data_IF_339406009895
#
_entry.id   IF_339406009895
#
_cell.length_a   1.000
_cell.length_b   1.000
_cell.length_c   1.000
_cell.angle_alpha   90.00
_cell.angle_beta   90.00
_cell.angle_gamma   90.00
#
_symmetry.space_group_name_H-M   'P 1'
#
loop_
_entity.id
_entity.type
_entity.pdbx_description
1 polymer ?
#
# COMPACT_ATOMS: atom_id res chain seq x y z
N UNK A 1 -7.34 27.95 9.25
CA UNK A 1 -7.76 27.69 10.88
C UNK A 1 -9.03 26.36 10.79
N UNK A 2 -8.28 25.13 10.97
CA UNK A 2 -9.31 24.12 11.16
C UNK A 2 -8.04 23.19 11.96
N UNK A 3 -7.77 23.48 13.03
CA UNK A 3 -7.27 22.27 13.80
C UNK A 3 -8.25 21.78 14.87
N UNK A 4 -8.18 20.71 15.19
CA UNK A 4 -8.67 19.59 15.87
C UNK A 4 -9.78 18.74 16.00
N UNK A 5 -9.14 17.77 14.82
CA UNK A 5 -9.81 16.29 14.60
C UNK A 5 -8.81 15.77 13.68
N UNK A 6 -8.96 14.11 14.22
CA UNK A 6 -7.79 13.28 13.35
C UNK A 6 -8.86 13.60 11.97
N UNK A 7 -7.80 14.00 10.72
CA UNK A 7 -7.92 14.02 9.43
C UNK A 7 -8.86 12.68 9.01
N UNK A 8 -9.68 13.03 8.00
CA UNK A 8 -10.67 12.21 7.32
C UNK A 8 -9.73 10.75 6.95
N UNK A 9 -8.65 11.04 6.55
CA UNK A 9 -7.76 9.70 6.46
C UNK A 9 -7.16 8.63 7.21
N UNK A 10 -7.03 9.33 8.80
CA UNK A 10 -6.75 8.74 9.65
C UNK A 10 -8.06 7.74 10.57
N UNK A 11 -9.15 8.70 10.07
CA UNK A 11 -10.66 8.02 10.63
C UNK A 11 -10.76 6.78 9.57
N UNK A 12 -10.04 7.02 8.58
CA UNK A 12 -10.61 5.48 7.33
C UNK A 12 -9.65 4.60 7.79
N UNK A 13 -8.17 4.83 8.63
CA UNK A 13 -6.94 4.06 8.91
C UNK A 13 -8.04 3.64 10.28
N UNK A 14 -8.52 3.81 11.25
CA UNK A 14 -9.11 3.48 12.49
C UNK A 14 -10.24 2.87 11.98
N UNK A 15 -10.94 2.48 11.34
CA UNK A 15 -12.53 2.00 10.73
C UNK A 15 -11.44 0.22 9.88
N UNK A 16 -10.38 0.83 9.32
CA UNK A 16 -10.39 -0.49 8.72
C UNK A 16 -9.33 -1.20 9.55
N UNK A 17 -8.69 -1.01 10.55
CA UNK A 17 -7.98 -1.63 11.89
C UNK A 17 -8.94 -2.30 12.51
N UNK A 18 -10.29 -2.36 12.47
CA UNK A 18 -11.32 -2.85 13.45
C UNK A 18 -11.59 -3.73 12.33
N UNK A 19 -11.05 -4.14 11.39
CA UNK A 19 -11.51 -5.06 10.31
C UNK A 19 -10.00 -5.60 10.24
N UNK A 20 -10.19 -6.83 10.46
CA UNK A 20 -8.75 -7.87 10.18
C UNK A 20 -8.37 -8.02 8.63
N UNK A 21 -9.57 -8.80 8.27
CA UNK A 21 -10.01 -8.82 6.40
C UNK A 21 -11.20 -8.54 6.19
N UNK A 22 -11.62 -8.29 4.63
CA UNK A 22 -12.87 -8.22 4.38
C UNK A 22 -12.74 -9.00 2.55
N UNK A 23 -13.66 -9.91 2.10
CA UNK A 23 -14.10 -10.69 1.34
C UNK A 23 -14.27 -9.77 0.26
N UNK A 24 -14.78 -8.49 0.48
CA UNK A 24 -14.99 -7.52 -0.41
C UNK A 24 -13.51 -7.60 -1.49
N UNK A 25 -13.88 -7.67 -3.14
CA UNK A 25 -12.88 -6.95 -3.67
C UNK A 25 -12.34 -5.67 -4.40
N UNK A 26 -11.41 -5.20 -4.80
CA UNK A 26 -11.37 -3.59 -4.97
C UNK A 26 -10.45 -4.09 -5.88
N UNK A 27 -10.68 -3.50 -7.13
CA UNK A 27 -9.69 -3.21 -8.28
C UNK A 27 -9.14 -1.98 -8.80
N UNK A 28 -8.52 -1.21 -7.79
CA UNK A 28 -7.87 0.40 -7.63
C UNK A 28 -7.10 1.16 -9.06
N UNK A 29 -7.91 0.60 -10.15
CA UNK A 29 -7.15 0.76 -11.71
C UNK A 29 -8.04 1.99 -12.61
N UNK A 30 -8.48 3.16 -11.41
CA UNK A 30 -9.76 3.66 -11.64
C UNK A 30 -8.59 4.89 -13.00
N UNK A 31 -7.44 5.13 -13.42
CA UNK A 31 -6.86 5.57 -14.01
C UNK A 31 -6.00 4.99 -14.97
N UNK A 32 -6.39 3.22 -15.30
CA UNK A 32 -5.48 2.44 -16.15
C UNK A 32 -4.29 2.42 -15.26
N UNK A 33 -3.79 1.24 -15.75
CA UNK A 33 -2.29 1.22 -15.87
C UNK A 33 -1.19 0.84 -16.55
N UNK A 34 0.15 1.55 -15.97
CA UNK A 34 0.73 1.61 -17.30
C UNK A 34 1.11 0.11 -18.37
N UNK A 35 0.82 -0.77 -18.22
CA UNK A 35 1.17 -1.87 -18.88
C UNK A 35 -0.61 -2.14 -19.53
N UNK A 36 -1.53 -1.30 -18.90
CA UNK A 36 -2.72 -1.39 -19.58
C UNK A 36 -4.24 -0.73 -19.26
N UNK A 37 -4.02 0.34 -19.94
CA UNK A 37 -4.28 1.98 -19.76
C UNK A 37 -5.88 1.99 -19.94
N UNK A 38 -6.36 0.98 -20.45
CA UNK A 38 -7.87 1.08 -20.90
C UNK A 38 -8.56 0.05 -19.49
N UNK A 39 -7.60 -0.45 -18.63
CA UNK A 39 -7.88 -1.11 -17.16
C UNK A 39 -9.02 -0.34 -16.86
N UNK A 40 -10.04 -0.40 -15.74
CA UNK A 40 -10.88 -0.08 -15.47
C UNK A 40 -11.08 -0.42 -13.57
N UNK A 41 -11.24 0.44 -12.84
CA UNK A 41 -11.60 0.03 -11.53
C UNK A 41 -12.67 -0.69 -11.53
N UNK A 42 -13.25 -1.54 -10.56
CA UNK A 42 -13.71 -2.51 -10.40
C UNK A 42 -14.24 -2.84 -9.26
N UNK A 43 -15.29 -2.87 -8.36
CA UNK A 43 -15.76 -3.31 -6.73
C UNK A 43 -16.43 -4.71 -7.26
N UNK A 44 -16.13 -6.10 -6.48
CA UNK A 44 -16.81 -7.10 -6.55
C UNK A 44 -17.16 -7.56 -5.48
N UNK A 45 -17.75 -8.87 -5.18
CA UNK A 45 -18.38 -9.87 -3.84
C UNK A 45 -19.24 -8.76 -3.14
N UNK A 46 -20.03 -7.64 -3.28
CA UNK A 46 -20.90 -7.14 -2.74
C UNK A 46 -21.84 -7.72 -1.83
N UNK A 47 -21.75 -7.71 -0.45
CA UNK A 47 -22.65 -7.87 0.58
C UNK A 47 -23.09 -7.11 1.38
N UNK A 48 -24.16 -7.44 2.38
CA UNK A 48 -24.61 -6.79 3.38
C UNK A 48 -23.40 -7.04 4.31
N UNK A 49 -23.01 -7.61 4.46
CA UNK A 49 -22.22 -7.84 5.82
C UNK A 49 -20.57 -6.92 5.57
N UNK A 50 -19.88 -7.04 4.18
CA UNK A 50 -18.93 -6.43 4.04
C UNK A 50 -18.93 -5.46 3.19
N UNK A 51 -19.80 -3.88 3.34
CA UNK A 51 -20.06 -3.02 3.05
C UNK A 51 -19.65 -1.42 4.23
N UNK A 52 -19.19 -2.52 5.50
CA UNK A 52 -19.05 -1.02 6.09
C UNK A 52 -17.79 -0.44 6.20
N UNK A 53 -17.53 0.93 6.38
CA UNK A 53 -16.58 1.96 6.13
C UNK A 53 -15.03 1.14 6.34
N UNK A 54 -15.01 0.48 6.94
CA UNK A 54 -13.53 -0.23 7.21
C UNK A 54 -13.21 -1.50 6.48
N UNK A 55 -14.93 -2.33 5.83
CA UNK A 55 -14.39 -3.32 5.05
C UNK A 55 -13.82 -2.64 3.85
N UNK A 56 -14.85 -1.63 3.49
CA UNK A 56 -14.39 -1.10 1.92
C UNK A 56 -12.58 -0.15 1.84
N UNK A 57 -12.11 0.30 2.91
CA UNK A 57 -10.59 0.99 2.39
C UNK A 57 -10.30 -0.34 3.24
N UNK A 58 -9.83 -1.57 3.85
CA UNK A 58 -8.87 -2.50 3.76
C UNK A 58 -9.48 -3.14 2.41
N UNK A 59 -10.23 -3.59 1.62
CA UNK A 59 -10.43 -4.01 0.60
C UNK A 59 -9.36 -2.89 -0.63
N UNK A 60 -9.82 -1.65 -0.21
CA UNK A 60 -9.20 -0.98 -0.94
C UNK A 60 -7.75 -0.74 -1.16
N UNK A 61 -6.84 -1.15 0.46
CA UNK A 61 -5.57 -1.30 0.43
C UNK A 61 -5.08 -2.36 -0.10
N UNK A 62 -5.74 -3.68 0.17
CA UNK A 62 -5.70 -5.45 -0.37
C UNK A 62 -5.17 -5.36 -1.84
N UNK A 63 -6.33 -4.16 -2.38
CA UNK A 63 -6.35 -4.04 -3.77
C UNK A 63 -5.10 -3.35 -4.12
N UNK A 64 -4.75 -2.26 -3.74
CA UNK A 64 -3.53 -1.66 -4.15
C UNK A 64 -2.37 -2.61 -3.99
N UNK A 65 -2.11 -3.29 -3.17
CA UNK A 65 -1.14 -4.28 -3.06
C UNK A 65 -1.22 -5.55 -3.75
N UNK A 66 -2.06 -6.25 -4.26
CA UNK A 66 -2.10 -7.29 -4.81
C UNK A 66 -2.36 -6.74 -6.49
N UNK A 67 -2.16 -5.07 -6.91
CA UNK A 67 -1.95 -4.55 -8.31
C UNK A 67 -0.17 -5.14 -8.44
N UNK A 68 0.11 -4.42 -6.51
CA UNK A 68 1.42 -4.09 -7.01
C UNK A 68 2.27 -5.86 -7.28
N UNK A 69 1.89 -6.26 -6.62
CA UNK A 69 2.37 -7.91 -6.56
C UNK A 69 2.10 -8.58 -7.84
N UNK A 70 0.89 -8.15 -8.66
CA UNK A 70 0.93 -8.97 -10.09
C UNK A 70 1.89 -8.30 -10.84
N UNK A 71 2.58 -7.32 -10.75
CA UNK A 71 3.35 -7.00 -11.43
C UNK A 71 4.67 -7.05 -11.20
N UNK A 72 4.91 -7.34 -9.89
CA UNK A 72 6.36 -8.09 -8.92
C UNK A 72 6.39 -9.24 -8.01
N UNK A 73 5.95 -9.95 -8.47
CA UNK A 73 5.60 -11.36 -7.13
C UNK A 73 6.78 -12.07 -6.80
N UNK A 74 6.37 -12.22 -5.58
CA UNK A 74 7.14 -12.10 -3.99
C UNK A 74 8.23 -13.31 -4.57
N UNK A 75 7.27 -14.43 -5.34
CA UNK A 75 8.50 -15.47 -6.15
C UNK A 75 9.35 -15.01 -6.75
N UNK A 76 9.26 -14.23 -7.75
CA UNK A 76 10.51 -13.81 -8.28
C UNK A 76 12.05 -12.57 -7.65
N UNK A 77 11.09 -11.80 -6.94
CA UNK A 77 11.68 -11.10 -5.51
C UNK A 77 13.18 -12.14 -4.93
N UNK A 78 12.10 -13.40 -4.81
CA UNK A 78 13.07 -13.87 -3.87
C UNK A 78 14.15 -14.75 -4.82
N UNK A 79 13.54 -15.29 -5.71
CA UNK A 79 14.34 -15.81 -6.92
C UNK A 79 15.40 -15.15 -7.58
N UNK A 80 15.92 -13.70 -7.31
CA UNK A 80 16.68 -12.93 -7.76
C UNK A 80 17.99 -12.76 -6.50
N UNK A 81 16.99 -13.18 -5.05
CA UNK A 81 17.90 -12.92 -4.30
C UNK A 81 17.79 -11.74 -3.17
N UNK A 82 16.83 -11.05 -3.78
CA UNK A 82 15.69 -10.16 -2.83
C UNK A 82 15.53 -10.59 -1.22
N UNK A 83 16.93 -10.02 0.10
CA UNK A 83 16.36 -10.25 1.50
C UNK A 83 15.87 -9.38 2.22
N UNK A 84 15.29 -8.07 1.37
CA UNK A 84 14.19 -7.33 2.17
C UNK A 84 13.74 -6.43 1.50
N UNK A 85 12.25 -5.80 1.79
CA UNK A 85 11.53 -4.52 0.86
C UNK A 85 11.66 -3.47 1.80
N UNK A 86 12.06 -2.46 1.32
CA UNK A 86 11.58 -0.97 2.11
C UNK A 86 10.50 0.14 1.27
N UNK A 87 10.01 0.34 2.59
CA UNK A 87 8.53 0.54 2.58
C UNK A 87 9.10 1.83 2.44
N UNK A 88 8.86 2.87 1.18
CA UNK A 88 9.02 4.31 1.46
C UNK A 88 7.44 5.27 1.25
N UNK A 89 7.60 6.13 1.16
CA UNK A 89 6.46 7.62 1.36
C UNK A 89 5.71 7.66 1.81
N UNK A 90 4.53 8.76 1.87
CA UNK A 90 3.49 9.21 2.91
C UNK A 90 2.73 8.45 3.35
N UNK A 91 2.09 7.63 2.04
CA UNK A 91 0.95 6.37 2.16
C UNK A 91 1.37 5.17 3.15
N UNK A 92 2.62 4.64 2.75
CA UNK A 92 3.19 3.25 3.75
C UNK A 92 3.40 4.00 5.21
N UNK A 93 4.06 5.23 5.14
CA UNK A 93 4.80 5.67 6.41
C UNK A 93 3.17 6.47 7.12
N UNK A 94 2.11 6.32 6.99
CA UNK A 94 1.22 6.77 8.03
C UNK A 94 -0.32 5.99 7.44
N UNK A 95 -0.26 4.71 6.65
CA UNK A 95 -1.33 4.09 7.02
C UNK A 95 -0.71 2.30 7.25
N UNK A 96 -1.24 1.92 8.39
CA UNK A 96 -0.67 0.72 9.11
C UNK A 96 -1.87 -0.08 8.48
N UNK A 97 -2.99 -0.05 7.87
CA UNK A 97 -3.71 -1.11 6.98
C UNK A 97 -2.98 -1.14 5.77
N UNK A 98 -2.36 -0.15 5.35
CA UNK A 98 -1.64 -1.00 3.64
C UNK A 98 -0.26 -1.58 4.25
N UNK A 99 0.53 -1.33 5.48
CA UNK A 99 1.63 -1.79 5.90
C UNK A 99 1.03 -3.25 6.15
N UNK A 100 0.37 -3.85 6.63
CA UNK A 100 -0.20 -5.33 6.95
C UNK A 100 -0.62 -6.02 6.03
N UNK A 101 -1.04 -5.40 4.81
CA UNK A 101 -1.59 -5.65 3.04
C UNK A 101 -0.22 -6.36 2.77
N UNK A 102 1.27 -5.54 2.28
CA UNK A 102 1.96 -5.68 2.53
C UNK A 102 2.91 -6.71 2.72
N UNK A 103 2.78 -6.59 4.14
CA UNK A 103 3.43 -8.22 4.97
C UNK A 103 2.39 -9.20 4.86
N UNK A 104 1.23 -9.48 4.44
CA UNK A 104 0.45 -10.61 4.06
C UNK A 104 1.08 -10.74 2.87
N UNK A 105 1.29 -9.74 1.62
CA UNK A 105 1.62 -10.26 0.20
C UNK A 105 2.92 -10.63 0.18
N UNK A 106 3.77 -9.90 0.83
CA UNK A 106 5.32 -10.44 1.00
C UNK A 106 5.96 -10.89 1.81
N UNK A 107 6.24 -12.27 1.86
CA UNK A 107 6.99 -13.14 2.65
C UNK A 107 8.50 -12.58 2.65
N UNK A 108 8.78 -11.22 3.31
CA UNK A 108 10.52 -11.01 3.22
C UNK A 108 10.10 -9.89 4.40
N UNK A 109 10.74 -9.40 5.19
CA UNK A 109 11.10 -8.77 5.84
C UNK A 109 11.14 -7.33 5.57
N UNK A 110 9.84 -6.62 5.74
CA UNK A 110 9.29 -5.22 5.23
C UNK A 110 10.16 -4.42 6.59
N UNK A 111 10.89 -3.00 6.04
CA UNK A 111 11.52 -2.30 6.79
C UNK A 111 10.77 -0.85 6.13
N UNK A 112 10.30 -0.52 7.63
CA UNK A 112 9.27 1.30 7.43
C UNK A 112 10.57 2.39 7.36
N UNK A 113 11.01 2.97 6.49
CA UNK A 113 11.87 3.46 6.90
C UNK A 113 11.61 5.18 7.20
N UNK A 114 12.04 6.11 7.71
CA UNK A 114 11.96 7.66 7.46
C UNK A 114 13.28 8.02 6.94
N UNK A 115 13.29 8.84 6.01
CA UNK A 115 14.68 9.29 5.17
C UNK A 115 14.71 8.82 3.48
N UNK A 116 14.24 8.33 3.35
CA UNK A 116 14.17 7.94 1.26
C UNK A 116 13.63 9.48 0.77
N UNK A 117 14.12 10.34 1.29
CA UNK A 117 14.32 11.39 0.57
C UNK A 117 15.34 11.88 -0.79
N UNK A 118 14.81 11.93 -2.14
CA UNK A 118 16.32 12.14 -3.36
C UNK A 118 17.10 12.99 -3.25
N UNK A 119 16.67 13.66 -2.23
CA UNK A 119 18.25 15.14 -1.59
C UNK A 119 18.77 14.23 -0.83
N UNK A 120 18.63 13.23 -0.06
CA UNK A 120 19.67 12.67 0.72
C UNK A 120 20.57 11.66 -0.29
N UNK A 121 20.04 11.40 -1.10
CA UNK A 121 20.41 10.26 -1.81
C UNK A 121 21.30 11.22 -2.90
N UNK A 122 20.83 12.32 -3.35
CA UNK A 122 21.56 12.98 -4.05
C UNK A 122 23.19 13.53 -3.47
N UNK A 123 22.82 13.96 -2.43
CA UNK A 123 24.11 14.14 -1.41
C UNK A 123 25.04 13.25 -1.38
N UNK A 124 24.54 12.11 -0.85
CA UNK A 124 25.89 11.12 -0.52
C UNK A 124 26.21 9.84 -1.90
N UNK A 125 25.60 10.74 -2.74
CA UNK A 125 26.28 10.46 -3.80
C UNK A 125 28.09 11.53 -4.26
N UNK A 126 27.51 13.00 -3.91
CA UNK A 126 28.30 13.47 -4.50
C UNK A 126 29.26 13.54 -2.90
N UNK A 127 28.94 13.45 -1.68
CA UNK A 127 29.82 13.24 -0.53
C UNK A 127 31.07 11.77 -0.69
N UNK A 128 30.24 10.89 -1.66
CA UNK A 128 31.44 10.15 -1.39
C UNK A 128 32.44 9.81 -2.83
N UNK A 129 32.22 11.04 -3.24
CA UNK A 129 33.23 11.41 -4.47
C UNK A 129 33.97 12.32 -3.60
N UNK A 130 34.16 13.21 -2.59
CA UNK A 130 34.44 13.89 -2.16
C UNK A 130 35.93 13.23 -0.90
#
# INVERSE_FOLDING_TARGET
AELGGPCLYEKLIRCALIQETSDLMVSPTLLGERHNPLCLGQVTNISTSNLSLGHVFRALCRGVINNISSMMPAELLLQVGVCRIVGSGSALARNEVLRQEVERVFPLQVVYGHNADSAVGAAMVLCDRL
#
